data_IF_381581964296
#
_entry.id   IF_381581964296
#
_cell.length_a   1.000
_cell.length_b   1.000
_cell.length_c   1.000
_cell.angle_alpha   90.00
_cell.angle_beta   90.00
_cell.angle_gamma   90.00
#
_symmetry.space_group_name_H-M   'P 1'
#
loop_
_entity.id
_entity.type
_entity.pdbx_description
1 polymer ?
#
# COMPACT_ATOMS: atom_id res chain seq x y z
N UNK A 1 -21.07 21.28 0.45
CA UNK A 1 -19.49 21.17 -0.19
C UNK A 1 -19.28 19.32 0.38
N UNK A 2 -19.64 18.77 -0.30
CA UNK A 2 -19.76 17.52 -0.22
C UNK A 2 -19.43 16.30 -1.75
N UNK A 3 -18.76 17.06 -2.47
CA UNK A 3 -18.47 15.91 -3.64
C UNK A 3 -17.40 15.38 -4.18
N UNK A 4 -16.12 15.33 -3.26
CA UNK A 4 -15.13 15.06 -3.14
C UNK A 4 -15.00 13.60 -2.29
N UNK A 5 -15.83 12.49 -1.78
CA UNK A 5 -15.67 11.50 -0.71
C UNK A 5 -15.41 9.79 -1.39
N UNK A 6 -15.45 9.70 -2.92
CA UNK A 6 -15.53 8.67 -3.70
C UNK A 6 -14.22 8.41 -3.83
N UNK A 7 -13.19 8.92 -3.80
CA UNK A 7 -11.65 8.74 -4.29
C UNK A 7 -10.86 9.45 -4.21
N UNK A 8 -10.65 10.23 -2.84
CA UNK A 8 -9.72 11.15 -2.14
C UNK A 8 -8.49 10.70 -2.54
N UNK A 9 -8.16 9.84 -2.58
CA UNK A 9 -6.84 9.18 -2.12
C UNK A 9 -6.51 8.87 -4.27
N UNK A 10 -7.36 8.81 -5.19
CA UNK A 10 -6.66 9.07 -6.40
C UNK A 10 -5.62 9.88 -6.78
N UNK A 11 -4.81 9.65 -8.25
CA UNK A 11 -3.77 10.67 -8.60
C UNK A 11 -5.21 12.08 -9.76
N UNK A 12 -5.11 13.33 -8.99
CA UNK A 12 -5.92 13.90 -9.43
C UNK A 12 -5.61 14.76 -10.63
N UNK A 13 -4.17 14.72 -11.07
CA UNK A 13 -3.64 14.90 -12.28
C UNK A 13 -3.18 13.40 -13.27
N UNK A 14 -2.87 14.15 -14.65
CA UNK A 14 -2.34 13.56 -15.65
C UNK A 14 -0.99 12.51 -15.47
N UNK A 15 -0.41 13.18 -14.64
CA UNK A 15 0.94 13.56 -14.65
C UNK A 15 1.22 13.07 -13.13
N UNK A 16 0.66 13.03 -12.03
CA UNK A 16 0.88 12.13 -11.17
C UNK A 16 0.35 10.78 -10.95
N UNK A 17 -0.38 10.52 -11.81
CA UNK A 17 -1.25 9.21 -12.52
C UNK A 17 0.09 8.26 -13.18
N UNK A 18 1.12 9.09 -14.04
CA UNK A 18 1.64 8.69 -14.72
C UNK A 18 2.89 8.31 -13.89
N UNK A 19 3.32 9.03 -13.05
CA UNK A 19 4.23 8.55 -11.84
C UNK A 19 3.90 7.57 -11.02
N UNK A 20 3.07 7.60 -10.60
CA UNK A 20 2.28 6.73 -10.16
C UNK A 20 2.55 5.32 -10.48
N UNK A 21 2.17 4.89 -12.22
CA UNK A 21 2.31 4.27 -13.28
C UNK A 21 3.82 3.59 -13.25
N UNK A 22 4.57 4.80 -13.17
CA UNK A 22 6.08 4.04 -12.99
C UNK A 22 6.64 3.57 -12.02
N UNK A 23 6.39 4.47 -10.74
CA UNK A 23 6.41 3.68 -9.42
C UNK A 23 5.83 2.78 -9.34
N UNK A 24 5.01 2.54 -9.92
CA UNK A 24 4.41 0.63 -9.64
C UNK A 24 5.32 -0.12 -10.52
N UNK A 25 5.40 -0.31 -11.56
CA UNK A 25 6.43 -0.73 -13.00
C UNK A 25 8.06 -0.90 -11.62
N UNK A 26 8.87 0.36 -11.79
CA UNK A 26 9.68 0.24 -10.94
C UNK A 26 9.82 -0.68 -9.53
N UNK A 27 8.62 -0.48 -8.70
CA UNK A 27 8.41 -1.23 -7.52
C UNK A 27 8.38 -2.82 -8.10
N UNK A 28 7.63 -3.28 -8.74
CA UNK A 28 7.46 -4.78 -9.39
C UNK A 28 9.11 -5.23 -10.04
N UNK A 29 9.94 -4.26 -10.63
CA UNK A 29 11.35 -4.86 -10.91
C UNK A 29 12.36 -4.90 -9.76
N UNK A 30 12.17 -4.28 -9.10
CA UNK A 30 13.21 -3.79 -7.63
C UNK A 30 12.76 -5.08 -6.37
N UNK A 31 11.26 -5.06 -6.49
CA UNK A 31 10.86 -5.46 -5.02
C UNK A 31 11.91 -7.46 -4.31
N UNK A 32 12.29 -8.33 -5.90
CA UNK A 32 12.36 -9.53 -5.43
C UNK A 32 11.10 -10.64 -4.80
N UNK A 33 12.05 -11.02 -4.60
CA UNK A 33 11.11 -12.94 -3.73
C UNK A 33 10.07 -12.16 -2.49
N UNK A 34 8.40 -12.15 -2.60
CA UNK A 34 7.92 -11.38 -1.42
C UNK A 34 7.68 -12.47 -0.64
N UNK A 35 8.61 -13.96 -0.52
CA UNK A 35 8.35 -14.93 0.42
C UNK A 35 9.15 -14.67 1.36
N UNK A 36 10.92 -13.91 0.67
CA UNK A 36 11.49 -13.35 1.62
C UNK A 36 11.37 -12.70 2.04
N UNK A 37 11.01 -11.89 1.82
CA UNK A 37 10.69 -10.53 3.19
C UNK A 37 9.31 -10.50 3.67
N UNK A 38 8.92 -11.84 3.79
CA UNK A 38 7.09 -11.82 4.57
C UNK A 38 7.28 -11.19 6.20
N UNK A 39 6.25 -10.30 7.00
CA UNK A 39 6.01 -10.31 8.05
C UNK A 39 5.48 -11.09 8.72
N UNK A 40 5.54 -11.73 10.26
CA UNK A 40 4.96 -12.34 10.80
C UNK A 40 4.08 -11.27 11.36
N UNK A 41 4.17 -10.10 11.72
CA UNK A 41 3.18 -9.27 12.10
C UNK A 41 3.37 -7.80 12.15
N UNK A 42 2.69 -7.23 12.43
CA UNK A 42 2.91 -5.26 12.29
C UNK A 42 1.66 -4.40 12.92
N UNK A 43 2.53 -3.77 13.50
CA UNK A 43 1.94 -2.52 13.95
C UNK A 43 1.71 -0.88 13.86
N UNK A 44 1.03 0.09 13.97
CA UNK A 44 0.60 0.83 13.54
C UNK A 44 0.47 1.99 14.34
N UNK A 45 0.96 3.20 14.78
CA UNK A 45 1.10 3.81 15.73
C UNK A 45 1.12 5.51 14.83
N UNK A 46 1.28 6.56 16.25
CA UNK A 46 1.56 7.85 15.37
C UNK A 46 2.37 9.00 16.37
N UNK A 47 3.26 9.49 16.44
CA UNK A 47 4.15 10.29 17.72
C UNK A 47 3.32 11.33 18.15
N UNK A 48 3.56 11.27 19.53
CA UNK A 48 3.28 11.92 20.63
C UNK A 48 2.45 13.51 20.00
N UNK A 49 3.13 14.34 18.96
CA UNK A 49 2.95 15.56 18.19
C UNK A 49 2.04 15.33 16.99
N UNK A 50 1.93 14.12 16.78
CA UNK A 50 0.92 13.86 15.27
C UNK A 50 1.47 14.25 13.72
N UNK A 51 2.86 14.76 13.86
CA UNK A 51 3.22 14.68 12.91
C UNK A 51 4.22 13.65 12.13
N UNK A 52 3.59 12.32 12.76
CA UNK A 52 4.54 10.99 12.01
C UNK A 52 3.46 9.97 12.14
N UNK A 53 3.43 9.41 11.03
CA UNK A 53 2.60 7.98 11.16
C UNK A 53 3.72 7.09 11.17
N UNK A 54 3.97 5.90 11.68
CA UNK A 54 4.82 4.58 12.40
C UNK A 54 4.64 3.68 11.68
N UNK A 55 5.37 3.07 11.28
CA UNK A 55 5.12 1.12 11.16
C UNK A 55 6.02 0.54 11.71
N UNK A 56 5.79 -0.51 12.34
CA UNK A 56 6.85 -1.78 13.33
C UNK A 56 6.31 -3.09 12.44
N UNK A 57 7.51 -3.66 11.26
CA UNK A 57 7.07 -5.06 10.99
C UNK A 57 7.70 -5.82 11.68
N UNK A 58 7.19 -6.92 12.02
CA UNK A 58 8.37 -8.44 12.74
C UNK A 58 8.22 -9.38 11.36
N UNK A 59 9.59 -9.67 11.20
CA UNK A 59 9.78 -10.68 10.09
C UNK A 59 9.73 -11.84 10.89
N UNK A 60 9.95 -13.20 10.30
CA UNK A 60 9.59 -14.13 10.81
C UNK A 60 10.77 -14.91 11.43
N UNK A 61 12.38 -14.74 10.94
CA UNK A 61 13.22 -14.37 11.46
C UNK A 61 13.02 -14.03 12.55
N UNK A 62 12.23 -12.77 13.49
CA UNK A 62 12.20 -12.28 14.33
C UNK A 62 13.04 -10.96 14.46
N UNK A 63 13.03 -10.38 13.20
CA UNK A 63 13.78 -9.01 13.36
C UNK A 63 12.68 -8.06 13.27
N UNK A 64 13.03 -6.92 13.28
CA UNK A 64 11.47 -5.69 13.73
C UNK A 64 12.67 -4.92 12.72
N UNK A 65 11.74 -4.38 11.88
CA UNK A 65 11.74 -2.93 10.69
C UNK A 65 10.73 -1.98 11.48
N UNK A 66 11.22 -0.58 11.76
CA UNK A 66 10.68 0.45 11.97
C UNK A 66 10.67 1.60 11.31
N UNK A 67 9.66 2.23 10.44
CA UNK A 67 9.32 3.25 9.86
C UNK A 67 8.74 3.98 10.21
N UNK A 68 8.86 5.77 10.21
CA UNK A 68 8.10 7.21 9.90
C UNK A 68 7.83 7.44 8.79
N UNK A 69 6.76 7.82 8.22
CA UNK A 69 6.25 8.78 7.27
C UNK A 69 5.67 10.19 7.95
N UNK A 70 6.31 11.25 7.67
CA UNK A 70 5.72 12.61 7.82
C UNK A 70 4.39 13.04 7.51
N UNK A 71 3.32 13.45 8.08
CA UNK A 71 1.89 13.51 7.77
C UNK A 71 1.99 14.34 6.51
N UNK A 72 2.55 15.48 5.71
CA UNK A 72 2.37 15.70 4.72
C UNK A 72 2.93 14.45 3.52
N UNK A 73 2.90 13.76 3.62
CA UNK A 73 3.00 12.28 2.80
C UNK A 73 2.18 11.28 2.79
N UNK A 74 1.72 11.35 3.96
CA UNK A 74 0.25 10.14 4.18
C UNK A 74 -0.44 9.87 3.14
N UNK A 75 -0.67 11.64 2.62
CA UNK A 75 -1.86 11.13 1.61
C UNK A 75 -1.50 10.41 0.11
N UNK A 76 -0.14 10.49 0.03
CA UNK A 76 0.45 9.82 -1.04
C UNK A 76 0.46 8.38 -0.56
N UNK A 77 1.12 8.36 0.61
CA UNK A 77 0.64 6.86 1.30
C UNK A 77 -0.35 6.06 1.05
N UNK A 78 -1.39 6.80 1.09
CA UNK A 78 -2.46 5.84 1.34
C UNK A 78 -3.15 5.66 -0.31
N UNK A 79 -3.09 6.77 -1.26
CA UNK A 79 -2.88 6.56 -2.98
C UNK A 79 -1.93 5.54 -3.39
N UNK A 80 -0.80 4.98 -2.68
CA UNK A 80 0.27 3.83 -2.69
C UNK A 80 -0.82 2.73 -2.57
N UNK A 81 -0.74 2.59 -1.06
CA UNK A 81 -1.48 1.61 -0.69
C UNK A 81 -2.72 1.21 -1.14
N UNK A 82 -3.60 1.92 -1.22
CA UNK A 82 -4.78 1.32 -1.80
C UNK A 82 -5.06 1.19 -3.28
N UNK A 83 -4.15 1.76 -4.23
CA UNK A 83 -4.03 0.80 -5.48
C UNK A 83 -3.16 -0.18 -5.63
N UNK A 84 -2.16 -0.38 -4.53
CA UNK A 84 -1.60 -1.87 -4.20
C UNK A 84 -3.04 -3.24 -3.55
N UNK A 85 -3.53 -2.51 -2.76
CA UNK A 85 -4.50 -3.60 -2.19
C UNK A 85 -5.51 -3.31 -3.45
N UNK A 86 -6.06 -2.89 -3.67
CA UNK A 86 -7.05 -2.89 -5.59
C UNK A 86 -6.10 -4.37 -6.33
N UNK A 87 -5.24 -3.96 -6.52
CA UNK A 87 -4.53 -5.06 -7.24
C UNK A 87 -4.55 -6.40 -7.11
N UNK A 88 -4.20 -6.26 -5.79
CA UNK A 88 -4.23 -7.49 -5.10
C UNK A 88 -5.59 -8.28 -4.93
N UNK A 89 -6.75 -7.09 -4.73
CA UNK A 89 -7.81 -7.74 -4.33
C UNK A 89 -8.33 -8.18 -5.87
N UNK A 90 -7.99 -7.65 -6.73
CA UNK A 90 -8.23 -8.26 -8.21
C UNK A 90 -7.46 -9.64 -8.50
N UNK A 91 -6.37 -9.92 -8.30
CA UNK A 91 -5.65 -10.86 -8.63
C UNK A 91 -6.11 -12.02 -7.88
N UNK A 92 -6.87 -11.52 -6.29
CA UNK A 92 -7.26 -12.68 -5.38
C UNK A 92 -8.49 -13.05 -5.95
N UNK A 93 -9.74 -12.43 -6.43
CA UNK A 93 -10.62 -12.71 -7.38
C UNK A 93 -10.39 -13.58 -8.45
N UNK A 94 -9.75 -13.10 -8.99
CA UNK A 94 -9.30 -14.13 -10.58
C UNK A 94 -8.68 -15.71 -10.23
N UNK A 95 -7.39 -15.47 -9.12
CA UNK A 95 -7.93 -17.00 -8.19
C UNK A 95 -8.90 -17.62 -8.25
N UNK A 96 -10.14 -17.15 -7.34
CA UNK A 96 -11.38 -17.87 -7.13
C UNK A 96 -12.31 -17.50 -8.45
N UNK A 97 -11.57 -18.31 -9.41
CA UNK A 97 -12.91 -18.51 -10.74
C UNK A 97 -13.77 -19.73 -10.12
N UNK A 98 -15.30 -19.32 -10.68
CA UNK A 98 -16.65 -19.63 -10.06
C UNK A 98 -16.50 -21.59 -10.12
N UNK A 99 -16.86 -21.38 -8.43
CA UNK A 99 -17.54 -23.03 -8.07
C UNK A 99 -18.50 -22.89 -8.96
N UNK A 100 -18.76 -23.41 -10.04
CA UNK A 100 -20.55 -23.00 -10.55
C UNK A 100 -20.48 -23.00 -12.11
N UNK A 101 -20.26 -24.57 -12.67
CA UNK A 101 -20.10 -24.76 -14.09
C UNK A 101 -20.56 -26.84 -13.14
N UNK A 102 -22.09 -26.84 -12.70
CA UNK A 102 -22.39 -27.87 -12.40
C UNK A 102 -23.73 -27.70 -13.24
#
# INVERSE_FOLDING_TARGET
MTDKLEAWWRPTTPEEAADLEQQQADFKAQFGDFNAVAADGFWLGCSPDGQRLAFQFKGLDGSIHRHTLPWHIVDVFFTQFSVAVDEMGQRQFALKQPAGAA
#
